data_IF_701839761415
#
_entry.id   IF_701839761415
#
_cell.length_a   1.000
_cell.length_b   1.000
_cell.length_c   1.000
_cell.angle_alpha   90.00
_cell.angle_beta   90.00
_cell.angle_gamma   90.00
#
_symmetry.space_group_name_H-M   'P 1'
#
loop_
_entity.id
_entity.type
_entity.pdbx_description
1 polymer ?
#
# COMPACT_ATOMS: atom_id res chain seq x y z
N UNK A 1 23.41 -6.79 2.11
CA UNK A 1 21.73 -6.70 2.99
C UNK A 1 21.14 -7.33 1.42
N UNK A 2 20.18 -8.33 1.84
CA UNK A 2 19.02 -8.89 0.59
C UNK A 2 17.72 -8.34 0.89
N UNK A 3 16.83 -8.55 -0.01
CA UNK A 3 15.83 -7.75 0.04
C UNK A 3 15.01 -8.97 -0.70
N UNK A 4 13.72 -9.38 -0.01
CA UNK A 4 12.82 -10.30 -1.09
C UNK A 4 11.71 -9.90 -0.17
N UNK A 5 11.05 -9.73 -1.69
CA UNK A 5 9.29 -9.59 -1.89
C UNK A 5 8.76 -10.85 -2.27
N UNK A 6 7.58 -10.82 -1.57
CA UNK A 6 6.69 -12.00 -2.67
C UNK A 6 7.43 -13.32 -1.55
N UNK A 7 7.90 -13.21 -0.78
CA UNK A 7 8.71 -14.60 -0.10
C UNK A 7 7.91 -15.67 0.34
N UNK A 8 6.14 -15.38 0.90
CA UNK A 8 5.51 -16.52 1.17
C UNK A 8 5.10 -17.48 -0.34
N UNK A 9 5.55 -17.05 -1.94
CA UNK A 9 5.15 -17.41 -2.72
C UNK A 9 6.01 -18.77 -2.95
N UNK A 10 7.14 -19.35 -2.45
CA UNK A 10 7.75 -20.10 -1.81
C UNK A 10 6.66 -21.27 -1.17
N UNK A 11 5.48 -21.17 -0.69
CA UNK A 11 4.45 -21.91 -0.50
C UNK A 11 3.47 -22.38 -1.39
N UNK A 12 3.77 -22.09 -2.35
CA UNK A 12 2.97 -22.86 -3.84
C UNK A 12 4.10 -23.71 -4.20
N UNK A 13 4.87 -24.11 -3.68
CA UNK A 13 6.14 -25.08 -3.91
C UNK A 13 5.85 -26.67 -3.40
N UNK A 14 6.26 -27.43 -3.98
CA UNK A 14 6.48 -28.85 -3.27
C UNK A 14 7.11 -28.52 -1.42
N UNK A 15 6.66 -29.84 -1.09
CA UNK A 15 7.70 -29.76 0.51
C UNK A 15 8.74 -29.36 0.72
N UNK A 16 9.54 -30.47 -0.53
CA UNK A 16 10.92 -30.29 -1.19
C UNK A 16 11.78 -28.95 -1.40
N UNK A 17 11.13 -28.80 -1.96
CA UNK A 17 11.06 -27.08 -2.90
C UNK A 17 11.34 -26.29 -1.49
N UNK A 18 10.30 -25.76 -1.03
CA UNK A 18 10.69 -25.34 0.38
C UNK A 18 11.05 -25.18 1.36
N UNK A 19 11.73 -26.44 1.85
CA UNK A 19 12.78 -27.11 2.85
C UNK A 19 13.84 -26.44 1.81
N UNK A 20 14.62 -26.41 0.85
CA UNK A 20 15.62 -25.98 -0.19
C UNK A 20 15.91 -24.98 -0.21
N UNK A 21 14.65 -23.85 -0.30
CA UNK A 21 14.11 -22.56 0.16
C UNK A 21 14.82 -21.89 1.57
N UNK A 22 14.10 -22.76 2.25
CA UNK A 22 14.28 -22.54 3.84
C UNK A 22 15.58 -22.66 4.12
N UNK A 23 16.19 -23.56 3.63
CA UNK A 23 17.75 -23.69 4.06
C UNK A 23 18.69 -22.86 3.32
N UNK A 24 18.31 -22.52 2.74
CA UNK A 24 19.03 -21.70 1.70
C UNK A 24 19.14 -19.74 2.50
N UNK A 25 17.70 -19.77 2.74
CA UNK A 25 17.33 -18.34 3.41
C UNK A 25 18.47 -18.70 5.38
N UNK A 26 18.26 -20.01 5.96
CA UNK A 26 19.19 -20.25 7.19
C UNK A 26 20.67 -19.70 6.68
N UNK A 27 21.04 -20.24 5.15
CA UNK A 27 22.48 -20.60 5.44
C UNK A 27 22.71 -18.99 4.83
N UNK A 28 21.85 -18.57 4.23
CA UNK A 28 22.36 -16.51 4.05
C UNK A 28 22.20 -15.95 5.18
N UNK A 29 21.69 -16.03 6.27
CA UNK A 29 21.45 -15.55 7.48
C UNK A 29 22.04 -15.61 8.19
N UNK A 30 22.33 -17.06 8.57
CA UNK A 30 23.56 -17.89 9.89
C UNK A 30 25.08 -17.29 9.49
N UNK A 31 25.16 -18.24 8.23
CA UNK A 31 26.54 -18.88 7.80
C UNK A 31 27.29 -17.44 7.35
N UNK A 32 26.49 -16.79 6.39
CA UNK A 32 26.96 -15.83 5.91
C UNK A 32 26.73 -14.36 6.34
N UNK A 33 25.87 -14.30 7.66
CA UNK A 33 25.34 -13.58 8.52
C UNK A 33 25.38 -11.74 7.85
N UNK A 34 24.69 -12.50 6.21
CA UNK A 34 23.83 -11.29 5.18
C UNK A 34 22.40 -10.73 6.34
N UNK A 35 22.09 -9.15 5.98
CA UNK A 35 20.92 -8.78 6.68
C UNK A 35 20.10 -9.35 5.54
N UNK A 36 18.70 -9.61 5.92
CA UNK A 36 17.24 -10.26 5.20
C UNK A 36 16.52 -9.40 5.80
N UNK A 37 15.74 -8.88 4.44
CA UNK A 37 14.05 -8.22 4.93
C UNK A 37 13.45 -9.06 4.01
N UNK A 38 12.58 -9.88 4.47
CA UNK A 38 11.24 -11.00 3.75
C UNK A 38 9.97 -10.03 4.13
N UNK A 39 9.23 -9.30 2.88
CA UNK A 39 8.29 -8.81 2.51
C UNK A 39 7.17 -9.84 1.81
N UNK A 40 5.84 -9.27 1.90
CA UNK A 40 4.64 -9.97 1.58
C UNK A 40 3.37 -10.09 2.51
N UNK A 41 2.52 -10.65 1.90
CA UNK A 41 1.41 -10.82 2.91
C UNK A 41 1.47 -11.47 4.32
N UNK A 42 0.35 -11.42 5.10
CA UNK A 42 0.74 -12.37 6.04
C UNK A 42 0.67 -14.01 6.38
N UNK A 43 1.08 -14.51 4.72
CA UNK A 43 1.27 -15.52 4.22
C UNK A 43 3.01 -15.15 4.64
N UNK A 44 3.75 -14.70 4.14
CA UNK A 44 5.24 -14.26 4.87
C UNK A 44 5.87 -14.91 6.24
N UNK A 45 4.74 -14.37 7.25
CA UNK A 45 5.35 -14.92 8.36
C UNK A 45 4.99 -16.05 8.66
N UNK A 46 3.48 -16.64 8.05
CA UNK A 46 3.24 -18.30 8.07
C UNK A 46 4.52 -19.23 7.49
N UNK A 47 5.37 -18.70 6.19
CA UNK A 47 6.12 -19.06 5.60
C UNK A 47 7.34 -19.24 6.43
N UNK A 48 7.78 -18.40 7.10
CA UNK A 48 9.03 -17.86 8.00
C UNK A 48 8.84 -19.09 9.43
N UNK A 49 7.92 -18.77 9.45
CA UNK A 49 7.59 -19.77 10.86
C UNK A 49 7.70 -21.45 10.96
N UNK A 50 7.38 -21.89 9.76
CA UNK A 50 7.54 -23.77 9.35
C UNK A 50 8.91 -23.46 9.60
N UNK A 51 10.23 -23.04 9.75
CA UNK A 51 11.23 -23.16 10.58
C UNK A 51 11.70 -22.31 11.70
N UNK A 52 11.67 -23.49 12.82
CA UNK A 52 12.11 -22.61 14.23
C UNK A 52 12.98 -22.29 14.27
N UNK A 53 14.30 -21.82 13.26
CA UNK A 53 15.62 -21.10 13.64
C UNK A 53 15.00 -20.05 12.83
N UNK A 54 14.61 -20.07 12.03
CA UNK A 54 14.34 -18.64 11.35
C UNK A 54 13.28 -17.79 11.98
N UNK A 55 12.18 -18.66 12.85
CA UNK A 55 11.33 -17.50 13.65
C UNK A 55 12.16 -16.93 14.36
N UNK A 56 12.85 -17.92 15.21
CA UNK A 56 13.67 -16.95 16.46
C UNK A 56 14.58 -15.45 16.17
N UNK A 57 14.85 -15.38 14.73
CA UNK A 57 15.60 -14.01 14.32
C UNK A 57 15.19 -13.56 13.26
N UNK A 58 13.85 -13.27 12.81
CA UNK A 58 13.34 -12.41 12.08
C UNK A 58 11.88 -11.99 12.74
N UNK A 59 12.15 -10.29 12.96
CA UNK A 59 10.99 -9.84 13.27
C UNK A 59 9.97 -9.66 12.58
N UNK A 60 9.08 -9.46 12.68
CA UNK A 60 7.58 -9.04 12.14
C UNK A 60 7.24 -7.75 12.23
N UNK A 61 7.30 -7.42 10.97
CA UNK A 61 6.77 -5.79 11.04
C UNK A 61 5.49 -5.80 10.05
N UNK A 62 4.26 -4.91 10.84
CA UNK A 62 3.05 -4.87 10.28
C UNK A 62 2.97 -3.67 9.84
N UNK A 63 2.85 -3.47 8.06
CA UNK A 63 2.19 -2.16 7.63
C UNK A 63 0.60 -2.00 7.73
N UNK A 64 0.61 -1.16 8.34
CA UNK A 64 -0.82 -0.42 9.01
C UNK A 64 -1.25 -0.14 7.75
N UNK A 65 -2.38 0.28 7.97
CA UNK A 65 -3.18 1.25 6.81
C UNK A 65 -2.85 2.26 7.38
N UNK A 66 -3.19 3.59 6.27
CA UNK A 66 -3.26 4.70 7.00
C UNK A 66 -4.90 4.86 7.19
N UNK A 67 -4.60 6.10 8.85
CA UNK A 67 -6.01 6.51 9.07
C UNK A 67 -5.69 7.77 9.03
N UNK A 68 -7.39 8.59 9.60
CA UNK A 68 -6.95 9.98 9.39
C UNK A 68 -6.64 10.61 10.65
N UNK A 69 -5.06 10.74 10.79
CA UNK A 69 -4.44 11.36 11.55
C UNK A 69 -3.38 12.02 11.32
N UNK A 70 -2.61 12.85 12.18
CA UNK A 70 -1.71 13.56 11.94
C UNK A 70 -0.91 13.34 11.05
N UNK A 71 -0.15 12.16 11.06
CA UNK A 71 0.53 11.43 9.78
C UNK A 71 -0.01 10.97 8.38
N UNK A 72 -0.99 11.50 8.44
CA UNK A 72 -1.39 10.78 7.02
C UNK A 72 -1.79 12.07 6.78
N UNK A 73 -1.98 13.51 7.23
CA UNK A 73 -2.01 14.63 7.05
C UNK A 73 -1.26 15.01 6.54
N UNK A 74 0.26 14.58 6.89
CA UNK A 74 1.25 15.17 6.80
C UNK A 74 1.72 14.53 5.23
N UNK A 75 1.70 13.02 5.37
CA UNK A 75 1.68 12.47 4.12
C UNK A 75 0.92 13.24 2.74
N UNK A 76 -0.41 13.14 2.84
CA UNK A 76 -0.97 14.09 1.91
C UNK A 76 -0.67 16.03 1.67
N UNK A 77 -0.24 16.37 2.68
CA UNK A 77 0.33 17.89 2.92
C UNK A 77 1.88 17.42 1.86
N UNK A 78 2.83 16.90 1.74
CA UNK A 78 4.11 16.30 1.11
C UNK A 78 3.64 16.04 -0.05
N UNK A 79 3.15 15.08 -0.33
CA UNK A 79 2.46 14.95 -2.17
C UNK A 79 1.78 16.26 -2.56
N UNK A 80 1.22 17.29 -1.97
CA UNK A 80 0.62 18.03 -2.19
C UNK A 80 1.93 19.24 -2.36
N UNK A 81 3.13 19.17 -2.09
CA UNK A 81 4.13 19.94 -2.69
C UNK A 81 5.38 19.20 -3.02
N UNK A 82 5.26 17.84 -3.62
CA UNK A 82 5.74 17.41 -4.54
C UNK A 82 5.75 17.31 -6.11
N UNK A 83 3.95 17.68 -5.93
CA UNK A 83 3.54 17.36 -7.62
C UNK A 83 3.36 18.34 -8.12
N UNK A 84 3.49 18.26 -9.76
CA UNK A 84 4.17 19.39 -10.32
C UNK A 84 2.64 20.46 -10.95
N UNK A 85 2.22 21.08 -9.97
CA UNK A 85 0.80 21.80 -10.07
C UNK A 85 1.12 23.30 -10.02
N UNK A 86 0.41 24.05 -10.46
CA UNK A 86 0.99 25.21 -10.51
C UNK A 86 0.26 26.19 -9.45
N UNK A 87 -0.59 25.45 -8.90
CA UNK A 87 -1.65 26.22 -7.95
C UNK A 87 -1.84 25.27 -6.34
N UNK A 88 -1.65 25.68 -5.40
CA UNK A 88 -1.61 25.25 -3.95
C UNK A 88 -2.80 24.47 -4.14
N UNK A 89 -2.38 22.93 -3.67
CA UNK A 89 -3.35 21.73 -3.62
C UNK A 89 -3.84 21.75 -2.12
N UNK A 90 -4.89 21.68 -1.31
CA UNK A 90 -5.52 21.63 -0.29
C UNK A 90 -5.99 20.03 -0.02
N UNK A 91 -4.99 19.23 -0.33
CA UNK A 91 -4.94 17.81 0.17
C UNK A 91 -5.28 18.05 1.44
N UNK A 92 -4.75 18.14 2.67
CA UNK A 92 -4.15 18.53 4.13
C UNK A 92 -6.30 18.58 4.71
N UNK A 93 -6.74 18.87 4.32
CA UNK A 93 -8.10 19.37 4.84
C UNK A 93 -8.91 18.67 4.76
N UNK A 94 -9.14 18.74 6.48
CA UNK A 94 -10.31 16.96 6.98
C UNK A 94 -11.20 16.58 5.73
N UNK A 95 -12.26 17.33 4.79
CA UNK A 95 -12.79 17.01 3.68
C UNK A 95 -12.24 15.83 2.60
N UNK A 96 -11.18 16.62 2.16
CA UNK A 96 -10.43 15.91 1.29
C UNK A 96 -9.55 14.79 1.76
N UNK A 97 -8.94 14.73 3.16
CA UNK A 97 -8.53 13.55 3.45
C UNK A 97 -9.26 12.29 3.91
N UNK A 98 -10.42 12.59 4.16
CA UNK A 98 -11.46 11.71 4.46
C UNK A 98 -12.21 10.78 3.35
N UNK A 99 -12.22 11.53 2.17
CA UNK A 99 -12.59 11.47 1.07
C UNK A 99 -11.40 10.76 0.56
N UNK A 100 -10.12 10.81 0.47
CA UNK A 100 -9.35 9.75 0.09
C UNK A 100 -9.23 8.41 0.52
N UNK A 101 -9.17 8.39 2.31
CA UNK A 101 -9.25 7.20 2.48
C UNK A 101 -10.48 6.45 2.70
N UNK A 102 -11.42 6.84 2.02
CA UNK A 102 -12.56 6.50 1.86
C UNK A 102 -12.59 5.63 0.50
N UNK A 103 -12.18 5.96 -0.55
CA UNK A 103 -11.95 5.61 -1.83
C UNK A 103 -10.91 4.88 -1.99
N UNK A 104 -9.39 4.45 -0.68
CA UNK A 104 -8.20 3.96 -0.83
C UNK A 104 -8.44 3.23 0.12
N UNK A 105 -9.06 2.81 1.25
CA UNK A 105 -9.36 1.84 2.41
C UNK A 105 -7.94 2.13 2.96
N UNK A 106 -7.52 2.91 3.18
CA UNK A 106 -6.06 3.56 3.87
C UNK A 106 -4.75 2.54 3.06
N UNK A 107 -5.09 2.11 2.27
CA UNK A 107 -3.69 1.38 1.37
C UNK A 107 -3.00 2.46 0.61
N UNK A 108 -1.74 2.15 0.87
CA UNK A 108 -0.32 2.90 0.61
C UNK A 108 -0.54 3.10 -1.03
N UNK A 109 -0.63 2.09 -1.55
CA UNK A 109 -0.20 2.32 -3.27
C UNK A 109 -1.90 2.89 -3.84
N UNK A 110 -2.96 2.64 -3.22
CA UNK A 110 -4.13 2.85 -3.95
C UNK A 110 -4.18 4.49 -3.85
N UNK A 111 -3.90 5.11 -2.51
CA UNK A 111 -3.28 6.47 -2.00
C UNK A 111 -2.66 6.82 -3.27
N UNK A 112 -1.45 6.57 -3.43
CA UNK A 112 -0.69 7.42 -4.24
C UNK A 112 -1.15 6.87 -6.01
N UNK A 113 -1.69 6.53 -6.69
CA UNK A 113 -2.25 5.97 -7.63
C UNK A 113 -3.26 7.15 -7.94
N UNK A 114 -4.32 7.42 -6.58
CA UNK A 114 -5.54 7.99 -6.56
C UNK A 114 -4.82 9.34 -7.11
N UNK A 115 -3.91 10.07 -6.35
CA UNK A 115 -3.37 11.17 -6.15
C UNK A 115 -2.58 11.69 -7.37
N UNK A 116 -1.75 10.42 -7.93
CA UNK A 116 -1.32 10.71 -9.54
C UNK A 116 -2.40 10.91 -10.38
N UNK A 117 -3.67 10.08 -10.83
CA UNK A 117 -4.26 10.22 -11.52
C UNK A 117 -5.42 11.64 -11.04
N UNK A 118 -5.82 12.21 -10.00
CA UNK A 118 -5.84 13.11 -9.91
C UNK A 118 -5.06 14.79 -10.43
N UNK A 119 -4.28 14.95 -9.77
CA UNK A 119 -2.86 15.65 -10.52
C UNK A 119 -2.93 15.46 -12.18
N UNK A 120 -2.83 14.53 -12.97
CA UNK A 120 -2.56 14.20 -14.14
C UNK A 120 -4.25 14.72 -14.53
N UNK A 121 -5.24 14.56 -13.95
CA UNK A 121 -6.17 15.37 -14.64
C UNK A 121 -6.22 16.77 -14.26
N UNK A 122 -6.07 17.15 -13.36
CA UNK A 122 -5.90 18.86 -13.01
C UNK A 122 -5.29 19.59 -13.93
N UNK A 123 -3.86 18.90 -14.19
CA UNK A 123 -3.36 19.54 -15.36
C UNK A 123 -3.77 19.31 -16.72
N UNK A 124 -4.51 18.15 -17.10
CA UNK A 124 -5.02 18.05 -18.43
C UNK A 124 -6.16 19.07 -18.62
N UNK A 125 -7.22 19.07 -18.17
CA UNK A 125 -8.62 20.30 -17.55
C UNK A 125 -7.36 21.78 -17.50
N UNK A 126 -6.43 22.36 -17.04
CA UNK A 126 -5.93 23.14 -16.97
C UNK A 126 -6.27 23.84 -15.36
N UNK A 127 -7.16 23.36 -14.26
CA UNK A 127 -7.56 23.60 -13.35
C UNK A 127 -5.86 23.83 -12.20
N UNK A 128 -4.91 22.46 -12.78
CA UNK A 128 -3.51 23.04 -12.18
C UNK A 128 -3.49 23.59 -10.39
N UNK A 129 -5.12 22.78 -10.07
CA UNK A 129 -4.74 22.53 -8.43
C UNK A 129 -6.03 20.97 -8.21
N UNK A 130 -5.44 20.67 -6.74
CA UNK A 130 -6.80 19.54 -6.30
C UNK A 130 -7.46 19.80 -5.18
N UNK A 131 -8.50 19.80 -5.19
CA UNK A 131 -9.86 20.23 -4.24
C UNK A 131 -10.75 18.77 -3.87
N UNK A 132 -11.00 18.80 -3.04
CA UNK A 132 -12.50 18.12 -2.80
C UNK A 132 -13.03 17.65 -3.67
N UNK A 133 -13.48 18.52 -4.67
CA UNK A 133 -14.07 18.20 -6.50
C UNK A 133 -13.06 17.13 -7.02
N UNK A 134 -11.76 17.18 -6.88
CA UNK A 134 -11.26 16.36 -7.74
C UNK A 134 -11.08 14.79 -7.48
N UNK A 135 -12.11 14.47 -6.38
CA UNK A 135 -12.34 13.25 -5.70
C UNK A 135 -14.15 12.93 -5.72
N UNK A 136 -14.86 13.84 -5.76
CA UNK A 136 -15.89 13.35 -5.92
C UNK A 136 -16.90 13.46 -7.44
N UNK A 137 -16.00 14.47 -8.37
CA UNK A 137 -16.75 14.01 -9.98
C UNK A 137 -16.87 13.00 -10.24
N UNK A 138 -18.17 13.02 -11.07
CA UNK A 138 -18.21 11.40 -12.20
C UNK A 138 -17.07 11.23 -12.71
N UNK A 139 -16.53 11.74 -12.97
CA UNK A 139 -15.34 11.34 -14.18
C UNK A 139 -14.15 11.11 -13.61
N UNK A 140 -14.26 10.71 -11.92
CA UNK A 140 -13.01 10.43 -11.40
C UNK A 140 -12.83 8.71 -11.55
N UNK A 141 -12.06 8.90 -12.43
CA UNK A 141 -11.32 7.26 -12.86
C UNK A 141 -10.34 6.63 -11.90
N UNK A 142 -11.29 5.77 -11.34
CA UNK A 142 -10.29 5.13 -9.75
C UNK A 142 -9.16 3.92 -10.98
N UNK A 143 -7.81 3.98 -11.04
CA UNK A 143 -6.59 3.62 -11.31
C UNK A 143 -6.51 2.00 -10.76
N UNK A 144 -7.12 1.70 -10.25
CA UNK A 144 -6.98 0.29 -9.80
C UNK A 144 -8.20 -0.75 -9.38
N UNK A 145 -8.45 -1.78 -10.26
CA UNK A 145 -9.55 -2.68 -9.86
C UNK A 145 -9.79 -3.20 -8.45
N UNK A 146 -8.69 -3.13 -7.40
CA UNK A 146 -9.07 -3.40 -6.20
C UNK A 146 -9.34 -2.32 -5.41
N UNK A 147 -9.63 -0.85 -5.94
CA UNK A 147 -10.41 0.19 -5.74
C UNK A 147 -12.36 -0.10 -6.35
N UNK A 148 -12.22 -0.25 -7.67
CA UNK A 148 -13.58 0.07 -8.03
C UNK A 148 -14.25 -1.16 -7.49
N UNK A 149 -13.50 -2.65 -6.86
CA UNK A 149 -14.46 -3.55 -6.47
C UNK A 149 -14.51 -3.29 -4.38
N UNK A 150 -13.87 -2.26 -4.12
CA UNK A 150 -14.00 -1.54 -2.62
C UNK A 150 -15.14 -0.43 -2.84
N UNK A 151 -15.23 0.20 -3.41
CA UNK A 151 -16.27 1.36 -3.92
C UNK A 151 -17.82 0.53 -4.20
N UNK A 152 -17.70 -0.40 -5.29
CA UNK A 152 -18.74 -1.26 -5.13
C UNK A 152 -19.66 -2.02 -3.71
N UNK A 153 -18.20 -2.53 -3.04
CA UNK A 153 -18.83 -3.18 -1.97
C UNK A 153 -19.62 -2.37 -0.64
N UNK A 154 -19.19 -1.19 -0.81
CA UNK A 154 -19.67 0.10 0.30
C UNK A 154 -20.68 0.90 -0.12
N UNK A 155 -20.85 0.71 -1.51
CA UNK A 155 -22.40 0.85 -2.33
C UNK A 155 -23.61 -0.26 -1.93
N UNK A 156 -23.05 -1.37 -2.02
CA UNK A 156 -23.57 -2.60 -1.69
C UNK A 156 -24.06 -2.42 0.16
N UNK A 157 -23.91 -2.41 0.72
CA UNK A 157 -23.58 -1.89 2.60
C UNK A 157 -24.46 -1.15 2.81
N UNK A 158 -24.33 0.24 1.88
CA UNK A 158 -25.41 1.32 2.40
C UNK A 158 -26.43 0.84 1.63
N UNK A 159 -27.10 0.54 0.45
CA UNK A 159 -28.37 -0.14 0.11
C UNK A 159 -28.81 -1.13 1.37
N UNK A 160 -28.14 -1.69 1.81
CA UNK A 160 -28.65 -2.91 2.86
C UNK A 160 -28.81 -2.71 4.09
N UNK A 161 -29.01 -0.96 4.55
CA UNK A 161 -28.80 -0.42 6.00
C UNK A 161 -29.83 0.62 5.50
#
# INVERSE_FOLDING_TARGET
MLIIDEIHAMLTGTYRQQRIFLNVIRFLANDLKVPLICAGTDLARQALLTDPQLAERFETFHLKRWVNDQHFAQLLASLGTILPLRRPSDLGSAPVRRRILELTDGVTVRIFRLIETAAAEAVRCGKEAMTLESFEGEDLVLPLVAMTQHAERQLRRQVAR
#
